data_IF_804823066193
#
_entry.id   IF_804823066193
#
_cell.length_a   1.000
_cell.length_b   1.000
_cell.length_c   1.000
_cell.angle_alpha   90.00
_cell.angle_beta   90.00
_cell.angle_gamma   90.00
#
_symmetry.space_group_name_H-M   'P 1'
#
loop_
_entity.id
_entity.type
_entity.pdbx_description
1 polymer ?
#
# COMPACT_ATOMS: atom_id res chain seq x y z
N UNK A 1 -24.07 1.67 -0.36
CA UNK A 1 -23.62 3.01 -0.34
C UNK A 1 -23.06 3.48 -1.75
N UNK A 2 -22.64 4.91 -1.54
CA UNK A 2 -22.19 5.36 -2.71
C UNK A 2 -20.78 5.94 -2.54
N UNK A 3 -19.68 5.24 -3.33
CA UNK A 3 -18.42 5.19 -2.83
C UNK A 3 -18.07 6.32 -4.30
N UNK A 4 -16.82 6.63 -3.77
CA UNK A 4 -15.73 7.58 -4.77
C UNK A 4 -14.36 6.91 -4.30
N UNK A 5 -14.01 6.55 -5.50
CA UNK A 5 -12.32 6.04 -5.20
C UNK A 5 -11.44 6.70 -6.24
N UNK A 6 -10.41 7.30 -5.89
CA UNK A 6 -9.22 7.99 -6.56
C UNK A 6 -8.43 6.90 -6.59
N UNK A 7 -7.16 7.63 -7.89
CA UNK A 7 -6.07 6.72 -7.86
C UNK A 7 -6.69 5.22 -8.41
N UNK A 8 -8.02 4.78 -9.39
CA UNK A 8 -8.62 3.95 -9.41
C UNK A 8 -8.21 3.03 -10.09
N UNK A 9 -6.62 3.03 -11.22
CA UNK A 9 -6.03 2.10 -11.78
C UNK A 9 -4.70 1.35 -10.81
N UNK A 10 -4.72 1.82 -9.57
CA UNK A 10 -3.68 1.22 -8.90
C UNK A 10 -4.26 -0.23 -8.10
N UNK A 11 -2.97 -0.66 -8.07
CA UNK A 11 -3.29 -1.73 -7.71
C UNK A 11 -3.92 -2.40 -6.48
N UNK A 12 -4.48 -1.13 -5.45
CA UNK A 12 -5.21 -1.67 -4.05
C UNK A 12 -6.52 -1.27 -4.42
N UNK A 13 -6.35 0.07 -5.10
CA UNK A 13 -7.79 0.53 -6.05
C UNK A 13 -8.59 -0.60 -6.55
N UNK A 14 -8.22 -0.81 -7.62
CA UNK A 14 -8.16 -2.15 -8.52
C UNK A 14 -9.56 -3.38 -8.04
N UNK A 15 -8.55 -3.54 -6.49
CA UNK A 15 -9.42 -4.69 -6.08
C UNK A 15 -10.32 -3.75 -4.91
N UNK A 16 -10.04 -3.03 -4.25
CA UNK A 16 -11.52 -2.40 -3.22
C UNK A 16 -12.50 -1.97 -4.06
N UNK A 17 -12.58 -1.51 -5.78
CA UNK A 17 -13.94 -1.44 -6.70
C UNK A 17 -14.42 -2.77 -6.24
N UNK A 18 -13.25 -3.89 -6.87
CA UNK A 18 -14.44 -5.03 -7.30
C UNK A 18 -14.80 -5.49 -6.08
N UNK A 19 -14.19 -5.54 -5.14
CA UNK A 19 -15.47 -5.99 -3.40
C UNK A 19 -16.35 -5.08 -3.06
N UNK A 20 -16.14 -3.21 -3.88
CA UNK A 20 -17.15 -2.69 -3.48
C UNK A 20 -18.32 -3.24 -4.28
N UNK A 21 -18.11 -3.14 -5.54
CA UNK A 21 -18.81 -3.97 -6.67
C UNK A 21 -19.76 -5.14 -6.47
N UNK A 22 -18.96 -6.42 -6.19
CA UNK A 22 -19.80 -7.85 -4.91
C UNK A 22 -20.33 -7.38 -3.79
N UNK A 23 -20.11 -6.10 -2.98
CA UNK A 23 -21.00 -6.06 -2.02
C UNK A 23 -22.20 -5.31 -2.49
N UNK A 24 -22.43 -4.61 -3.57
CA UNK A 24 -23.46 -4.03 -4.18
C UNK A 24 -23.40 -2.72 -3.69
N UNK A 25 -22.44 -1.85 -3.73
CA UNK A 25 -21.93 -0.81 -3.88
C UNK A 25 -21.95 0.13 -4.73
N UNK A 26 -22.64 1.41 -5.15
CA UNK A 26 -22.04 2.30 -6.35
C UNK A 26 -21.14 2.75 -6.23
N UNK A 27 -19.93 2.58 -7.03
CA UNK A 27 -18.65 3.15 -7.21
C UNK A 27 -18.49 4.40 -8.56
N UNK A 28 -17.97 5.51 -8.06
CA UNK A 28 -17.19 6.08 -8.63
C UNK A 28 -16.03 6.46 -8.73
N UNK A 29 -15.25 5.74 -10.21
CA UNK A 29 -14.07 5.13 -9.71
C UNK A 29 -13.06 6.53 -10.56
N UNK A 30 -12.19 7.45 -10.02
CA UNK A 30 -11.49 8.59 -10.48
C UNK A 30 -10.52 8.10 -10.86
N UNK A 31 -10.09 8.09 -12.35
CA UNK A 31 -8.78 7.72 -12.99
C UNK A 31 -8.30 8.91 -14.07
N UNK A 32 -6.95 8.54 -14.39
CA UNK A 32 -5.97 9.72 -15.15
C UNK A 32 -6.21 9.27 -16.69
N UNK A 33 -6.39 7.69 -16.85
CA UNK A 33 -6.55 7.12 -17.84
C UNK A 33 -7.97 6.14 -17.81
N UNK A 34 -9.35 6.76 -18.15
CA UNK A 34 -10.56 5.72 -17.60
C UNK A 34 -10.31 4.98 -18.63
N UNK A 35 -9.80 4.94 -19.93
CA UNK A 35 -9.75 3.66 -20.75
C UNK A 35 -9.03 2.36 -20.36
N UNK A 36 -7.93 2.16 -19.35
CA UNK A 36 -7.65 1.31 -18.83
C UNK A 36 -8.54 0.39 -18.20
N UNK A 37 -10.07 1.06 -18.30
CA UNK A 37 -11.09 0.37 -17.01
C UNK A 37 -12.26 0.29 -17.87
N UNK A 38 -11.82 0.32 -19.44
CA UNK A 38 -13.35 0.22 -20.02
C UNK A 38 -13.72 -1.11 -20.08
N UNK A 39 -12.80 -2.14 -20.18
CA UNK A 39 -13.67 -4.13 -19.92
C UNK A 39 -14.23 -3.88 -18.84
N UNK A 40 -14.55 -3.15 -18.08
CA UNK A 40 -15.45 -2.95 -16.50
C UNK A 40 -16.37 -3.30 -16.99
N UNK A 41 -17.38 -3.57 -17.46
CA UNK A 41 -18.66 -3.30 -17.64
C UNK A 41 -19.62 -3.74 -16.09
N UNK A 42 -19.71 -3.04 -15.63
CA UNK A 42 -20.84 -3.07 -14.08
C UNK A 42 -21.87 -1.75 -14.04
N UNK A 43 -23.24 -2.08 -14.07
CA UNK A 43 -23.85 -1.04 -14.09
C UNK A 43 -23.66 -0.09 -12.36
N UNK A 44 -23.02 -0.88 -11.71
CA UNK A 44 -22.55 0.02 -10.38
C UNK A 44 -21.36 1.01 -10.73
N UNK A 45 -20.61 0.14 -11.94
CA UNK A 45 -19.62 1.63 -12.22
C UNK A 45 -19.80 2.58 -12.66
N UNK A 46 -19.02 4.22 -12.18
CA UNK A 46 -19.37 4.86 -13.15
C UNK A 46 -17.31 5.60 -13.34
N UNK A 47 -16.97 5.68 -14.49
CA UNK A 47 -15.46 5.97 -14.43
C UNK A 47 -15.62 7.21 -15.01
N UNK A 48 -14.68 7.96 -14.22
CA UNK A 48 -14.26 9.74 -14.62
C UNK A 48 -13.13 9.48 -14.80
N UNK A 49 -12.66 10.95 -15.99
CA UNK A 49 -11.58 11.56 -16.06
C UNK A 49 -10.91 12.30 -14.67
N UNK A 50 -9.90 11.72 -14.28
CA UNK A 50 -10.05 12.97 -12.95
C UNK A 50 -7.78 12.77 -12.57
N UNK A 51 -7.16 13.59 -12.33
CA UNK A 51 -5.53 13.62 -11.78
C UNK A 51 -5.90 14.51 -10.67
N UNK A 52 -4.98 14.14 -9.83
CA UNK A 52 -4.67 14.79 -8.69
C UNK A 52 -4.30 16.10 -8.71
N UNK A 53 -5.24 16.99 -8.43
CA UNK A 53 -4.85 19.10 -8.30
C UNK A 53 -5.53 19.22 -9.35
N UNK A 54 -6.50 18.67 -10.06
CA UNK A 54 -7.92 18.79 -10.39
C UNK A 54 -9.19 19.05 -9.67
N UNK A 55 -9.95 19.97 -9.76
CA UNK A 55 -11.10 19.91 -8.75
C UNK A 55 -11.85 18.53 -8.92
N UNK A 56 -12.11 18.26 -7.64
CA UNK A 56 -13.05 16.79 -7.81
C UNK A 56 -14.95 17.02 -8.58
N UNK A 57 -14.85 15.92 -9.65
CA UNK A 57 -15.89 15.93 -10.26
C UNK A 57 -17.30 16.14 -8.97
N UNK A 58 -18.37 16.17 -9.76
CA UNK A 58 -19.49 16.38 -8.84
C UNK A 58 -20.36 15.14 -9.02
N UNK A 59 -19.57 14.57 -7.11
CA UNK A 59 -20.03 13.28 -6.94
C UNK A 59 -21.08 13.54 -5.96
N UNK A 60 -21.79 14.45 -5.87
CA UNK A 60 -23.00 14.41 -4.98
C UNK A 60 -22.51 14.37 -3.51
N UNK A 61 -23.97 13.79 -2.59
CA UNK A 61 -23.37 13.18 -1.06
C UNK A 61 -23.16 11.80 -1.53
N UNK A 62 -22.06 11.43 -1.68
CA UNK A 62 -21.37 10.43 -1.37
C UNK A 62 -21.00 9.80 0.08
N UNK A 63 -21.50 8.43 0.03
CA UNK A 63 -20.98 8.49 1.71
C UNK A 63 -19.70 7.98 1.95
N UNK A 64 -18.50 7.79 1.09
CA UNK A 64 -17.49 8.08 1.20
C UNK A 64 -16.69 8.29 0.45
N UNK A 65 -15.39 8.94 0.37
CA UNK A 65 -14.33 8.53 -0.34
C UNK A 65 -12.96 8.07 -0.10
N UNK A 66 -12.39 6.81 -0.67
CA UNK A 66 -11.35 6.30 -0.65
C UNK A 66 -10.25 6.98 -1.45
N UNK A 67 -9.27 7.47 -0.80
CA UNK A 67 -7.89 8.03 -1.57
C UNK A 67 -7.07 8.03 -1.45
N UNK A 68 -6.90 6.65 -2.59
CA UNK A 68 -5.66 5.68 -3.30
C UNK A 68 -4.85 6.99 -3.86
N UNK A 69 -5.40 8.14 -4.48
CA UNK A 69 -4.38 8.79 -5.19
C UNK A 69 -2.86 9.02 -4.56
N UNK A 70 -1.95 8.79 -5.53
CA UNK A 70 -0.92 9.04 -4.90
C UNK A 70 0.27 8.78 -6.16
N UNK A 71 1.72 9.73 -5.86
CA UNK A 71 2.72 9.48 -6.32
C UNK A 71 3.75 8.89 -5.90
N UNK A 72 4.27 7.99 -6.32
CA UNK A 72 5.09 7.18 -5.43
C UNK A 72 6.33 7.00 -6.76
N UNK A 73 7.23 7.92 -5.97
CA UNK A 73 9.00 8.14 -6.72
C UNK A 73 9.75 7.11 -7.41
N UNK A 74 10.06 7.10 -8.23
CA UNK A 74 10.74 5.73 -8.71
C UNK A 74 12.32 5.60 -8.22
N UNK A 75 12.82 7.25 -7.36
CA UNK A 75 13.97 7.23 -6.38
C UNK A 75 13.20 8.04 -5.59
N UNK A 76 13.24 7.53 -3.96
CA UNK A 76 12.71 8.11 -2.75
C UNK A 76 13.84 8.89 -2.40
N UNK A 77 14.94 9.55 -2.73
CA UNK A 77 15.62 10.42 -2.45
C UNK A 77 15.87 11.43 -3.79
N UNK A 78 15.31 10.99 -4.65
CA UNK A 78 15.42 11.89 -5.55
C UNK A 78 14.93 13.04 -5.41
N UNK A 79 15.29 14.85 -5.22
CA UNK A 79 15.11 16.18 -5.00
C UNK A 79 13.83 16.19 -6.39
N UNK A 80 14.39 16.37 -7.26
CA UNK A 80 13.61 16.44 -8.56
C UNK A 80 12.35 15.71 -8.70
N UNK A 81 12.07 14.78 -7.39
CA UNK A 81 10.41 14.36 -7.26
C UNK A 81 9.90 14.55 -6.29
N UNK A 82 10.68 15.58 -5.06
CA UNK A 82 10.04 15.99 -4.33
C UNK A 82 8.50 16.77 -4.29
N UNK A 83 8.75 17.61 -5.00
CA UNK A 83 7.98 18.40 -5.52
C UNK A 83 6.51 18.12 -5.46
N UNK A 84 6.59 16.97 -6.61
CA UNK A 84 5.20 16.05 -7.18
C UNK A 84 4.91 15.03 -5.61
N UNK A 85 6.00 14.85 -5.06
CA UNK A 85 5.46 13.98 -3.81
C UNK A 85 4.35 14.57 -2.83
N UNK A 86 4.97 15.51 -2.60
CA UNK A 86 4.31 16.88 -1.72
C UNK A 86 2.96 17.12 -2.39
N UNK A 87 3.25 17.52 -4.11
CA UNK A 87 1.83 18.48 -4.68
C UNK A 87 0.67 17.21 -4.66
N UNK A 88 1.20 15.91 -5.27
CA UNK A 88 -0.16 14.66 -5.51
C UNK A 88 -0.48 14.16 -4.12
N UNK A 89 0.62 13.55 -3.08
CA UNK A 89 0.40 12.96 -1.63
C UNK A 89 -0.22 14.11 -0.96
N UNK A 90 -0.01 15.25 -0.70
CA UNK A 90 -0.37 16.18 0.41
C UNK A 90 -1.03 17.41 -0.31
N UNK A 91 -0.81 18.08 -0.86
CA UNK A 91 -1.99 19.08 -1.65
C UNK A 91 -2.88 18.77 -1.87
N UNK A 92 -2.75 17.29 -2.95
CA UNK A 92 -3.65 16.84 -3.73
C UNK A 92 -5.09 16.15 -2.58
N UNK A 93 -4.32 15.22 -1.47
CA UNK A 93 -5.03 14.75 -0.63
C UNK A 93 -5.84 16.17 0.31
N UNK A 94 -5.45 17.17 0.77
CA UNK A 94 -5.93 18.40 1.25
C UNK A 94 -7.25 19.05 0.22
N UNK A 95 -6.60 18.84 -0.79
CA UNK A 95 -7.83 19.48 -2.31
C UNK A 95 -8.75 18.67 -2.12
N UNK A 96 -8.91 17.19 -1.62
CA UNK A 96 -10.02 16.48 -1.98
C UNK A 96 -10.72 16.35 -0.94
N UNK A 97 -9.94 16.90 -0.02
CA UNK A 97 -10.88 16.66 1.71
C UNK A 97 -11.52 18.26 1.85
N UNK A 98 -11.18 19.09 1.02
CA UNK A 98 -12.30 20.25 0.59
C UNK A 98 -13.06 20.17 -0.36
N UNK A 99 -12.67 19.91 -1.16
CA UNK A 99 -13.84 19.51 -2.44
C UNK A 99 -15.02 18.22 -1.61
N UNK A 100 -14.32 16.91 -0.98
CA UNK A 100 -15.67 16.53 -0.29
C UNK A 100 -16.64 17.05 0.59
N UNK A 101 -16.28 18.17 1.58
CA UNK A 101 -17.10 18.58 2.42
C UNK A 101 -17.57 19.85 1.73
N UNK A 102 -16.89 20.49 0.93
CA UNK A 102 -17.77 21.65 0.04
C UNK A 102 -19.32 20.33 -0.97
N UNK A 103 -19.08 19.58 -1.21
CA UNK A 103 -20.13 18.89 -1.43
C UNK A 103 -20.90 17.90 -1.10
N UNK A 104 -20.40 17.92 0.58
CA UNK A 104 -21.04 17.22 1.47
C UNK A 104 -20.89 15.86 1.44
N UNK A 105 -19.54 15.33 0.90
CA UNK A 105 -19.47 13.79 1.07
C UNK A 105 -19.51 13.73 2.98
N UNK A 106 -20.10 12.29 2.84
CA UNK A 106 -20.14 11.97 4.37
C UNK A 106 -18.30 11.81 5.59
N UNK A 107 -18.07 11.21 4.32
CA UNK A 107 -16.39 11.09 5.22
C UNK A 107 -15.26 11.07 3.84
N UNK A 108 -13.85 10.56 4.88
CA UNK A 108 -13.11 10.49 4.03
C UNK A 108 -12.12 9.39 4.30
N UNK A 109 -11.92 8.41 3.90
CA UNK A 109 -10.52 7.44 4.03
C UNK A 109 -9.27 7.83 3.06
N UNK A 110 -8.21 7.68 4.01
CA UNK A 110 -6.96 8.45 3.10
C UNK A 110 -5.83 6.90 3.59
N UNK A 111 -5.08 6.46 2.71
CA UNK A 111 -4.35 5.35 2.10
C UNK A 111 -2.98 6.06 2.81
N UNK A 112 -2.62 5.68 3.85
CA UNK A 112 -0.93 6.20 4.42
C UNK A 112 -0.14 4.91 4.07
N UNK A 113 0.84 5.31 4.82
CA UNK A 113 2.09 4.13 5.19
C UNK A 113 2.85 3.80 6.54
N UNK A 114 2.65 2.83 7.03
CA UNK A 114 2.98 2.18 8.39
C UNK A 114 4.79 2.39 8.10
N UNK A 115 5.42 2.90 7.04
CA UNK A 115 7.04 3.52 7.36
C UNK A 115 6.86 4.51 7.67
N UNK A 116 5.68 5.34 7.68
CA UNK A 116 6.11 6.64 8.45
C UNK A 116 6.36 6.89 10.19
N UNK A 117 6.29 5.28 10.51
CA UNK A 117 6.60 4.85 11.61
C UNK A 117 8.33 4.89 12.11
N UNK A 118 8.62 5.26 13.39
CA UNK A 118 10.04 5.44 13.60
C UNK A 118 10.70 3.74 13.77
N UNK A 119 11.61 3.47 12.92
CA UNK A 119 11.78 1.71 12.94
C UNK A 119 11.86 1.47 14.65
N UNK A 120 11.69 0.36 14.80
CA UNK A 120 11.23 -0.59 15.94
C UNK A 120 11.41 -1.98 16.06
N UNK A 121 12.05 -2.90 17.07
CA UNK A 121 12.20 -4.45 16.92
C UNK A 121 10.52 -4.51 17.68
N UNK A 122 10.38 -4.04 18.32
CA UNK A 122 8.81 -4.46 18.71
C UNK A 122 7.59 -3.49 18.10
N UNK A 123 6.69 -4.39 17.98
CA UNK A 123 5.11 -4.11 17.15
C UNK A 123 4.81 -2.88 17.37
N UNK A 124 4.56 -1.74 16.60
CA UNK A 124 4.26 -0.59 16.55
C UNK A 124 2.68 -0.44 16.73
N UNK A 125 2.10 0.66 17.31
CA UNK A 125 0.92 0.97 17.35
C UNK A 125 0.50 2.05 16.58
N UNK A 126 -0.68 2.66 16.74
CA UNK A 126 -0.94 3.82 16.49
C UNK A 126 -0.75 5.39 16.92
N UNK A 127 -0.24 5.16 17.90
CA UNK A 127 0.54 6.44 19.14
C UNK A 127 1.90 5.76 18.99
N UNK A 128 2.61 5.08 18.24
CA UNK A 128 4.11 5.29 18.06
C UNK A 128 4.61 6.26 17.76
N UNK A 129 5.74 6.58 17.74
CA UNK A 129 6.07 7.50 16.93
C UNK A 129 6.38 7.60 15.53
N UNK A 130 5.96 8.75 15.33
CA UNK A 130 6.11 8.71 13.56
C UNK A 130 7.40 9.69 13.48
N UNK A 131 8.47 9.70 12.52
CA UNK A 131 9.62 9.94 11.99
C UNK A 131 10.20 9.47 11.59
N UNK A 132 10.39 8.63 10.39
CA UNK A 132 11.70 7.91 10.09
C UNK A 132 12.90 8.26 10.10
N UNK A 133 13.53 8.80 11.05
CA UNK A 133 15.13 9.64 10.27
C UNK A 133 15.65 8.80 9.63
N UNK A 134 16.10 7.25 9.72
CA UNK A 134 16.74 6.76 8.91
C UNK A 134 16.45 5.81 7.95
N UNK A 135 14.92 6.36 7.08
CA UNK A 135 15.01 5.91 6.12
C UNK A 135 13.83 7.31 5.59
N UNK A 136 14.30 8.26 6.30
CA UNK A 136 13.96 9.92 5.33
C UNK A 136 13.88 9.64 3.50
N UNK A 137 12.54 9.79 3.27
CA UNK A 137 12.41 10.19 1.96
C UNK A 137 11.34 11.17 1.79
N UNK A 138 11.18 12.01 0.50
CA UNK A 138 10.45 12.89 0.45
C UNK A 138 8.55 12.39 -0.29
N UNK A 139 8.63 10.62 -0.32
CA UNK A 139 7.62 10.00 -0.16
C UNK A 139 6.89 10.14 1.11
N UNK A 140 7.94 9.57 2.52
CA UNK A 140 7.43 9.36 3.24
C UNK A 140 7.22 10.46 4.21
N UNK A 141 7.87 11.69 3.69
CA UNK A 141 7.52 12.82 4.80
C UNK A 141 6.12 13.26 3.91
N UNK A 142 6.27 13.24 2.11
CA UNK A 142 4.49 14.20 1.88
C UNK A 142 3.27 12.73 2.05
N UNK A 143 3.61 11.53 2.26
CA UNK A 143 2.62 10.76 3.14
C UNK A 143 2.02 11.04 4.65
N UNK A 144 3.02 11.12 5.49
CA UNK A 144 2.97 11.80 6.97
C UNK A 144 2.75 13.43 7.06
N UNK A 145 2.83 14.47 6.40
CA UNK A 145 2.45 15.46 6.31
C UNK A 145 0.68 15.68 5.69
N UNK A 146 0.51 14.78 4.63
CA UNK A 146 -0.98 14.23 4.41
C UNK A 146 -1.64 14.11 5.90
N UNK A 147 -1.74 13.46 6.18
CA UNK A 147 -1.98 12.64 7.54
C UNK A 147 -1.93 13.97 8.12
N UNK A 148 -0.99 14.41 8.79
CA UNK A 148 -0.90 15.78 9.85
C UNK A 148 -1.89 16.67 9.15
N UNK A 149 -2.34 17.15 7.91
CA UNK A 149 -2.96 18.17 7.49
C UNK A 149 -4.08 17.87 7.16
N UNK A 150 -4.55 16.42 6.98
CA UNK A 150 -6.04 15.79 7.08
C UNK A 150 -6.78 15.90 8.61
N UNK A 151 -5.93 14.98 9.69
CA UNK A 151 -6.34 15.12 10.93
C UNK A 151 -6.30 16.72 11.16
N UNK A 152 -6.12 17.61 10.87
CA UNK A 152 -6.37 18.95 11.73
C UNK A 152 -7.41 19.94 10.64
N UNK A 153 -7.62 19.26 8.91
CA UNK A 153 -8.78 19.40 8.45
C UNK A 153 -10.38 19.07 8.90
N UNK A 154 -9.81 17.85 9.16
CA UNK A 154 -10.89 17.32 9.46
C UNK A 154 -11.70 17.35 11.18
N UNK A 155 -10.77 17.56 11.95
CA UNK A 155 -11.24 17.89 13.47
C UNK A 155 -11.76 19.75 13.14
N UNK A 156 -11.32 20.60 12.36
CA UNK A 156 -11.69 21.89 12.36
C UNK A 156 -13.10 22.13 11.39
N UNK A 157 -13.31 21.36 10.70
CA UNK A 157 -14.81 21.12 9.67
C UNK A 157 -15.55 20.01 9.89
N UNK A 158 -15.24 19.39 10.94
CA UNK A 158 -16.41 18.34 11.43
C UNK A 158 -16.47 16.91 10.20
N UNK A 159 -15.67 16.82 9.75
CA UNK A 159 -15.39 15.87 7.93
C UNK A 159 -15.11 14.91 9.17
N UNK A 160 -15.40 13.69 8.89
CA UNK A 160 -14.62 12.82 9.32
C UNK A 160 -13.59 11.54 8.87
N UNK A 161 -12.36 11.81 9.25
CA UNK A 161 -11.02 11.12 8.72
C UNK A 161 -10.86 10.05 9.10
N UNK A 162 -10.31 8.92 8.43
CA UNK A 162 -9.85 7.66 8.74
C UNK A 162 -8.68 7.54 7.80
N UNK A 163 -7.73 7.14 8.68
CA UNK A 163 -6.23 7.13 7.91
C UNK A 163 -6.35 5.62 8.24
N UNK A 164 -5.80 5.24 7.17
CA UNK A 164 -4.95 3.48 7.04
C UNK A 164 -3.68 3.46 6.79
N UNK A 165 -2.91 3.20 7.97
CA UNK A 165 -1.53 3.25 7.78
C UNK A 165 -1.39 1.97 7.11
N UNK A 166 -0.75 1.90 5.98
CA UNK A 166 -0.66 0.46 5.21
C UNK A 166 0.87 0.11 6.17
N UNK A 167 0.54 -1.85 6.27
CA UNK A 167 2.19 -2.71 5.51
C UNK A 167 2.50 -2.74 4.57
N UNK A 168 3.41 -3.94 3.94
CA UNK A 168 3.64 -3.63 2.77
C UNK A 168 2.84 -4.73 2.03
N UNK A 169 1.82 -4.22 1.56
CA UNK A 169 0.96 -4.89 0.49
C UNK A 169 1.08 -5.53 -0.40
N UNK A 170 0.35 -7.09 -0.30
CA UNK A 170 0.66 -7.88 -2.17
C UNK A 170 -0.61 -8.35 -2.26
N UNK A 171 -0.80 -8.89 -3.29
CA UNK A 171 -1.46 -9.73 -3.65
C UNK A 171 -1.53 -9.61 -4.83
N UNK A 172 -2.89 -10.79 -5.64
CA UNK A 172 -3.18 -10.27 -7.28
C UNK A 172 -3.34 -9.12 -7.61
N UNK A 173 -2.75 -9.12 -8.85
CA UNK A 173 -2.73 -7.63 -9.41
C UNK A 173 -1.35 -6.99 -9.28
N UNK A 174 -0.93 -7.24 -8.17
CA UNK A 174 0.20 -6.37 -7.70
C UNK A 174 1.62 -6.39 -8.94
N UNK A 175 1.67 -5.03 -8.94
CA UNK A 175 3.15 -4.67 -10.05
C UNK A 175 3.89 -3.74 -9.86
N UNK A 176 4.90 -3.30 -10.39
CA UNK A 176 6.03 -2.95 -10.25
C UNK A 176 6.92 -3.62 -9.72
N UNK A 177 8.17 -2.95 -8.00
CA UNK A 177 8.72 -3.72 -7.87
C UNK A 177 8.34 -3.70 -6.21
N UNK A 178 8.82 -5.07 -5.37
CA UNK A 178 8.95 -5.97 -4.16
C UNK A 178 9.01 -6.61 -3.57
N UNK A 179 9.84 -6.91 -2.62
CA UNK A 179 10.38 -8.25 -1.96
C UNK A 179 9.24 -9.61 -2.31
N UNK A 180 7.98 -9.38 -2.27
CA UNK A 180 7.38 -10.56 -2.79
C UNK A 180 7.57 -11.39 -4.50
N UNK A 181 7.22 -9.74 -4.98
CA UNK A 181 6.97 -9.88 -6.67
C UNK A 181 8.35 -10.55 -7.25
N UNK A 182 9.21 -10.10 -6.77
CA UNK A 182 10.68 -10.01 -6.68
C UNK A 182 11.05 -11.74 -6.64
N UNK A 183 10.70 -12.05 -5.65
CA UNK A 183 10.53 -13.91 -5.03
C UNK A 183 9.90 -14.50 -6.16
N UNK A 184 8.74 -14.39 -6.28
CA UNK A 184 8.00 -14.88 -7.31
C UNK A 184 8.73 -15.16 -8.46
N UNK A 185 9.02 -14.11 -9.38
CA UNK A 185 9.43 -13.95 -10.91
C UNK A 185 11.08 -15.02 -10.64
N UNK A 186 11.90 -14.31 -9.77
CA UNK A 186 12.88 -15.40 -9.50
C UNK A 186 12.60 -17.11 -9.57
N UNK A 187 12.44 -17.41 -8.57
CA UNK A 187 11.88 -18.58 -8.03
C UNK A 187 11.02 -19.26 -9.06
N UNK A 188 10.06 -18.92 -9.62
CA UNK A 188 9.25 -18.94 -10.98
C UNK A 188 9.88 -19.50 -12.24
N UNK A 189 10.93 -18.48 -12.48
CA UNK A 189 11.65 -18.46 -13.54
C UNK A 189 12.93 -19.72 -13.18
N UNK A 190 12.79 -20.47 -12.07
CA UNK A 190 14.30 -21.06 -11.49
C UNK A 190 15.60 -19.96 -11.57
N UNK A 191 15.66 -18.90 -10.95
CA UNK A 191 16.41 -18.03 -10.94
C UNK A 191 17.16 -17.78 -9.16
N UNK A 192 18.06 -17.70 -8.58
CA UNK A 192 18.43 -18.06 -7.52
C UNK A 192 18.12 -16.55 -6.70
N UNK A 193 17.85 -16.56 -5.53
CA UNK A 193 16.90 -15.39 -4.51
C UNK A 193 18.32 -15.39 -3.16
N UNK A 194 19.24 -13.89 -3.74
CA UNK A 194 20.54 -13.89 -2.40
C UNK A 194 20.02 -12.84 -2.19
N UNK A 195 19.74 -13.39 -0.56
CA UNK A 195 19.67 -12.58 0.40
C UNK A 195 20.73 -11.89 1.22
N UNK A 196 21.45 -11.02 1.33
CA UNK A 196 22.39 -10.00 1.09
C UNK A 196 22.28 -9.99 2.93
N UNK A 197 21.62 -9.69 3.61
CA UNK A 197 21.28 -9.47 4.88
C UNK A 197 20.93 -10.00 5.93
N UNK A 198 21.51 -11.73 5.69
CA UNK A 198 21.75 -12.82 6.19
C UNK A 198 19.88 -13.58 6.63
N UNK A 199 19.26 -12.47 5.40
CA UNK A 199 17.61 -13.51 5.37
C UNK A 199 17.28 -12.15 6.41
N UNK A 200 17.51 -11.61 7.40
CA UNK A 200 17.04 -11.00 8.78
C UNK A 200 16.68 -9.81 8.38
N UNK A 201 16.42 -9.13 7.10
CA UNK A 201 14.77 -8.12 7.01
C UNK A 201 13.73 -8.65 7.63
N UNK A 202 13.15 -7.45 8.18
CA UNK A 202 12.11 -8.18 8.57
C UNK A 202 10.61 -6.92 7.85
N UNK A 203 9.71 -7.46 7.64
CA UNK A 203 8.64 -6.68 7.15
C UNK A 203 7.42 -7.17 7.27
N UNK A 204 6.04 -5.91 7.79
CA UNK A 204 4.71 -6.78 7.70
C UNK A 204 4.23 -6.73 6.39
N UNK A 205 3.97 -7.49 6.44
CA UNK A 205 3.23 -8.29 4.39
C UNK A 205 1.96 -8.42 4.97
N UNK A 206 1.01 -7.57 4.45
CA UNK A 206 -0.61 -7.68 4.43
C UNK A 206 -1.12 -8.07 3.02
N UNK A 207 -2.45 -9.15 2.90
CA UNK A 207 -2.68 -9.23 2.01
C UNK A 207 -3.57 -8.27 0.77
N UNK A 208 -3.76 -8.05 0.06
CA UNK A 208 -4.28 -6.60 -0.30
C UNK A 208 -6.20 -6.81 -0.15
N UNK A 209 -6.61 -7.83 -0.12
CA UNK A 209 -7.47 -7.97 0.27
C UNK A 209 -8.43 -7.75 1.42
N UNK A 210 -7.13 -8.19 2.64
CA UNK A 210 -7.21 -8.22 3.63
C UNK A 210 -7.19 -6.07 4.37
N UNK A 211 -6.49 -5.65 3.86
CA UNK A 211 -6.71 -3.97 3.16
C UNK A 211 -7.56 -3.37 2.76
N UNK A 212 -8.45 -3.94 1.80
CA UNK A 212 -10.18 -3.54 1.29
C UNK A 212 -10.90 -4.03 1.95
N UNK A 213 -10.70 -5.40 2.56
CA UNK A 213 -11.99 -5.35 3.84
C UNK A 213 -11.51 -5.02 4.94
N UNK A 214 -10.52 -4.43 5.56
CA UNK A 214 -10.44 -3.11 6.46
C UNK A 214 -11.25 -1.60 6.08
N UNK A 215 -10.48 -1.27 4.98
CA UNK A 215 -11.17 -0.03 4.49
C UNK A 215 -12.48 -0.22 4.36
N UNK A 216 -13.20 -1.00 3.67
CA UNK A 216 -14.72 -1.15 3.22
C UNK A 216 -15.75 -1.10 5.24
N UNK A 217 -14.97 -1.78 5.84
CA UNK A 217 -15.70 -1.94 7.06
C UNK A 217 -15.07 -0.42 7.82
N UNK A 218 -14.21 -0.05 7.67
CA UNK A 218 -13.94 1.65 8.53
C UNK A 218 -14.77 2.74 7.80
N UNK A 219 -15.06 2.33 6.24
CA UNK A 219 -17.02 3.18 5.91
C UNK A 219 -17.97 2.62 6.70
N UNK A 220 -18.43 1.31 6.53
CA UNK A 220 -19.23 1.07 7.10
C UNK A 220 -19.72 0.94 8.54
N UNK A 221 -18.75 1.08 9.23
CA UNK A 221 -18.90 1.11 10.52
C UNK A 221 -18.84 2.84 10.96
N UNK A 222 -18.33 3.48 10.23
CA UNK A 222 -17.81 4.94 10.40
C UNK A 222 -16.85 5.23 11.48
N UNK A 223 -15.84 4.78 11.26
CA UNK A 223 -15.02 4.87 12.10
C UNK A 223 -14.31 6.06 11.78
N UNK A 224 -13.60 6.62 12.55
CA UNK A 224 -12.42 7.92 12.67
C UNK A 224 -11.07 7.54 13.21
N UNK A 225 -9.96 7.96 12.99
CA UNK A 225 -8.72 8.63 13.35
C UNK A 225 -7.99 7.55 12.41
N UNK A 226 -6.71 6.93 13.21
CA UNK A 226 -5.87 6.42 12.51
C UNK A 226 -5.76 4.52 13.03
N UNK A 227 -5.84 3.90 11.59
CA UNK A 227 -5.75 2.37 12.29
C UNK A 227 -4.49 1.46 10.89
N UNK A 228 -3.88 0.87 12.27
CA UNK A 228 -2.99 0.16 11.18
C UNK A 228 -3.54 -0.97 10.30
N UNK A 229 -2.60 -0.95 9.56
CA UNK A 229 -3.26 -1.89 8.30
C UNK A 229 -2.40 -2.65 7.93
N UNK A 230 -2.24 -3.54 8.52
CA UNK A 230 -0.68 -4.54 8.74
C UNK A 230 -1.61 -5.89 8.90
N UNK A 231 -0.51 -7.01 8.82
CA UNK A 231 -1.02 -8.39 9.22
C UNK A 231 -1.04 -8.72 10.82
N UNK A 232 0.12 -7.74 11.09
CA UNK A 232 0.17 -8.06 13.07
C UNK A 232 2.01 -8.88 13.12
N UNK A 233 2.12 -9.88 11.87
CA UNK A 233 3.09 -10.51 12.03
C UNK A 233 4.23 -9.83 11.22
N UNK A 234 5.46 -9.89 11.50
CA UNK A 234 6.94 -9.40 11.31
C UNK A 234 7.54 -10.56 10.54
N UNK A 235 7.35 -11.15 9.26
CA UNK A 235 8.03 -11.69 8.44
C UNK A 235 9.20 -11.67 8.13
N UNK A 236 10.25 -12.48 8.00
CA UNK A 236 11.72 -12.53 7.67
C UNK A 236 11.74 -12.82 6.67
N UNK A 237 12.57 -11.80 5.72
CA UNK A 237 13.28 -12.29 4.20
C UNK A 237 13.34 -13.86 3.13
N UNK A 238 13.96 -14.75 4.57
CA UNK A 238 13.83 -15.67 4.25
C UNK A 238 13.18 -16.69 4.43
N UNK A 239 12.46 -16.14 5.56
CA UNK A 239 11.15 -16.84 5.61
C UNK A 239 9.54 -16.93 4.32
N UNK A 240 9.79 -15.45 4.02
CA UNK A 240 9.10 -15.36 2.84
C UNK A 240 9.50 -15.57 1.74
N UNK A 241 10.61 -16.18 1.38
CA UNK A 241 11.63 -16.52 0.27
C UNK A 241 10.69 -18.10 0.10
N UNK A 242 11.19 -18.95 1.59
CA UNK A 242 10.69 -20.18 1.40
C UNK A 242 9.61 -20.19 1.66
N UNK A 243 8.30 -19.46 2.15
CA UNK A 243 7.28 -19.62 2.15
C UNK A 243 6.94 -19.58 0.43
N UNK A 244 7.01 -18.76 -0.46
CA UNK A 244 6.72 -18.28 -1.90
C UNK A 244 7.82 -19.66 -2.41
N UNK A 245 8.74 -20.42 -2.07
CA UNK A 245 9.37 -21.69 -3.16
C UNK A 245 8.64 -22.61 -2.63
N UNK A 246 7.98 -22.82 -1.76
CA UNK A 246 6.76 -23.77 -1.20
C UNK A 246 5.85 -24.17 -2.37
N UNK A 247 5.15 -22.51 -1.91
CA UNK A 247 4.10 -22.11 -2.98
C UNK A 247 3.99 -22.75 -4.35
N UNK A 248 5.53 -22.25 -4.69
CA UNK A 248 6.00 -22.57 -6.30
C UNK A 248 6.15 -23.78 -6.61
N UNK A 249 6.17 -24.90 -5.49
CA UNK A 249 7.27 -25.79 -6.13
C UNK A 249 8.46 -25.95 -6.65
N UNK A 250 9.20 -24.95 -5.93
CA UNK A 250 10.20 -24.12 -6.43
C UNK A 250 11.92 -24.98 -5.94
N UNK A 251 13.06 -25.05 -6.26
CA UNK A 251 13.77 -25.36 -5.81
C UNK A 251 14.17 -24.67 -4.48
N UNK A 252 14.36 -25.48 -3.27
CA UNK A 252 14.75 -25.02 -1.82
C UNK A 252 16.47 -24.10 -2.05
N UNK A 253 17.37 -25.09 -2.68
CA UNK A 253 18.87 -24.41 -3.46
C UNK A 253 18.88 -23.47 -3.72
N UNK A 254 17.60 -23.30 -4.39
CA UNK A 254 18.01 -21.47 -5.53
C UNK A 254 17.60 -20.22 -4.07
N UNK A 255 17.80 -20.59 -2.91
CA UNK A 255 17.59 -19.48 -1.87
C UNK A 255 18.90 -19.75 -1.25
N UNK A 256 19.81 -18.44 -1.20
CA UNK A 256 20.84 -18.66 -0.97
C UNK A 256 20.94 -17.38 0.05
N UNK A 257 21.61 -16.92 1.31
CA UNK A 257 22.03 -16.21 2.29
C UNK A 257 23.72 -15.95 2.38
N UNK A 258 23.91 -14.86 2.06
CA UNK A 258 25.27 -13.77 1.94
C UNK A 258 25.07 -12.97 3.47
N UNK A 259 26.38 -12.63 3.68
CA UNK A 259 26.62 -11.23 4.74
C UNK A 259 26.07 -12.02 5.91
N UNK A 260 26.01 -10.79 7.04
CA UNK A 260 25.46 -11.09 8.40
C UNK A 260 25.20 -10.03 8.85
N UNK A 261 24.56 -9.69 9.61
CA UNK A 261 23.34 -9.00 9.79
C UNK A 261 24.77 -8.16 10.99
N UNK A 262 24.51 -6.67 10.43
CA UNK A 262 25.57 -5.97 11.42
C UNK A 262 24.90 -5.64 12.48
N UNK A 263 25.26 -5.83 13.46
CA UNK A 263 24.43 -5.70 15.56
C UNK A 263 24.35 -4.22 15.00
N UNK A 264 22.88 -4.08 15.48
CA UNK A 264 22.85 -2.36 15.78
C UNK A 264 22.40 -1.86 14.65
N UNK A 265 22.19 -2.39 13.63
CA UNK A 265 21.30 -1.44 12.14
C UNK A 265 19.92 -2.32 12.43
N UNK A 266 19.20 -1.71 12.92
CA UNK A 266 17.56 -1.36 11.95
C UNK A 266 17.02 -2.11 10.61
N UNK A 267 17.11 -3.29 10.05
CA UNK A 267 16.67 -3.13 8.81
C UNK A 267 15.12 -3.49 8.78
N UNK A 268 14.32 -2.97 8.18
CA UNK A 268 13.28 -3.18 8.24
C UNK A 268 12.07 -2.19 9.27
N UNK A 269 11.03 -2.15 9.91
CA UNK A 269 10.20 -2.73 10.71
C UNK A 269 9.66 -3.50 11.28
N UNK A 270 9.24 -3.73 12.80
CA UNK A 270 8.50 -4.70 13.24
C UNK A 270 7.24 -4.83 12.79
N UNK A 271 5.89 -6.06 12.86
CA UNK A 271 4.87 -5.61 12.60
C UNK A 271 3.99 -4.60 13.59
N UNK A 272 3.50 -4.17 12.67
CA UNK A 272 1.91 -3.49 13.14
C UNK A 272 1.36 -3.99 14.43
N UNK A 273 1.25 -3.65 15.35
CA UNK A 273 -0.29 -3.51 16.13
C UNK A 273 -1.44 -3.17 15.68
N UNK A 274 -2.54 -4.39 15.80
CA UNK A 274 -3.22 -4.19 15.16
C UNK A 274 -4.90 -4.49 16.05
N UNK A 275 -4.64 -4.29 17.24
CA UNK A 275 -5.21 -4.57 18.43
C UNK A 275 -6.67 -3.80 17.79
N UNK A 276 -6.84 -2.27 17.76
CA UNK A 276 -7.49 -1.05 17.55
C UNK A 276 -8.35 -1.53 16.34
N UNK A 277 -7.76 -1.95 15.00
CA UNK A 277 -8.48 -2.70 14.37
C UNK A 277 -9.22 -3.63 14.13
N UNK A 278 -8.43 -4.74 14.77
CA UNK A 278 -9.78 -5.82 15.48
C UNK A 278 -10.97 -5.81 16.31
N UNK A 279 -10.48 -4.79 17.28
CA UNK A 279 -11.64 -4.52 18.27
C UNK A 279 -12.53 -4.06 17.64
N UNK A 280 -12.50 -2.92 16.76
CA UNK A 280 -13.28 -1.41 16.53
C UNK A 280 -13.78 -1.86 14.92
N UNK A 281 -13.31 -3.02 14.04
CA UNK A 281 -13.33 -3.00 12.90
C UNK A 281 -13.72 -4.46 12.51
N UNK A 282 -13.78 -5.35 13.49
CA UNK A 282 -13.22 -6.82 13.08
C UNK A 282 -12.44 -7.84 12.43
N UNK A 283 -11.24 -7.04 12.42
CA UNK A 283 -10.22 -6.88 11.62
C UNK A 283 -9.95 -8.47 11.63
N UNK A 284 -9.38 -9.15 10.84
CA UNK A 284 -8.93 -10.76 10.59
C UNK A 284 -7.79 -10.87 9.57
N UNK A 285 -7.16 -10.13 9.57
CA UNK A 285 -6.35 -10.47 8.20
C UNK A 285 -5.03 -11.71 8.44
N UNK A 286 -5.24 -12.68 7.02
CA UNK A 286 -4.40 -13.88 6.91
C UNK A 286 -2.93 -13.66 7.12
N UNK A 287 -2.71 -14.96 7.65
CA UNK A 287 -1.30 -15.01 7.74
C UNK A 287 -0.14 -14.46 6.48
N UNK A 288 0.94 -14.28 6.44
CA UNK A 288 1.71 -14.39 4.69
C UNK A 288 1.29 -15.87 4.24
N UNK A 289 1.73 -16.93 4.77
CA UNK A 289 1.55 -17.83 4.20
C UNK A 289 -0.12 -18.45 3.66
N UNK A 290 -0.86 -18.13 4.37
CA UNK A 290 -1.76 -18.38 3.81
C UNK A 290 -2.53 -17.37 2.74
N UNK A 291 -2.24 -16.03 2.74
CA UNK A 291 -2.02 -15.28 1.75
C UNK A 291 -1.38 -15.53 0.33
N UNK A 292 -0.42 -16.30 0.17
CA UNK A 292 0.67 -16.80 -0.80
C UNK A 292 -0.60 -18.11 -1.22
N UNK A 293 -0.72 -18.55 -0.19
CA UNK A 293 -1.86 -19.71 -0.92
C UNK A 293 -2.88 -19.63 -1.16
N UNK A 294 -3.80 -17.79 -0.82
CA UNK A 294 -4.88 -17.72 -1.89
C UNK A 294 -4.39 -17.39 -3.21
N UNK A 295 -3.18 -16.45 -3.13
CA UNK A 295 -2.92 -15.64 -4.74
C UNK A 295 -2.58 -17.24 -5.47
N UNK A 296 -2.34 -18.32 -5.15
CA UNK A 296 -1.80 -19.08 -5.92
C UNK A 296 -3.02 -19.76 -6.16
N UNK A 297 -3.94 -20.28 -5.54
CA UNK A 297 -5.26 -20.58 -5.62
C UNK A 297 -6.00 -19.06 -6.48
N UNK A 298 -6.19 -18.35 -6.42
CA UNK A 298 -6.56 -17.09 -7.64
C UNK A 298 -6.08 -17.35 -8.79
N UNK A 299 -4.99 -17.01 -9.44
CA UNK A 299 -4.25 -16.77 -10.46
C UNK A 299 -2.97 -17.94 -10.72
N UNK A 300 -2.52 -19.11 -9.69
CA UNK A 300 -1.58 -19.42 -10.30
C UNK A 300 0.10 -18.62 -10.59
N UNK A 301 -0.26 -17.31 -9.93
CA UNK A 301 0.38 -16.29 -9.87
C UNK A 301 0.92 -15.87 -11.56
N UNK A 302 -0.15 -16.59 -12.58
CA UNK A 302 -0.17 -15.94 -13.99
C UNK A 302 0.74 -14.53 -13.97
N UNK A 303 -0.17 -13.20 -13.15
CA UNK A 303 -0.35 -12.32 -13.50
C UNK A 303 1.01 -11.83 -12.92
N UNK A 304 1.66 -12.58 -12.02
CA UNK A 304 3.44 -12.14 -11.96
C UNK A 304 4.07 -12.25 -13.09
N UNK A 305 3.87 -12.93 -13.87
CA UNK A 305 4.89 -13.31 -15.06
C UNK A 305 4.11 -12.49 -16.54
N UNK A 306 2.78 -12.21 -16.82
CA UNK A 306 2.17 -11.58 -17.81
C UNK A 306 2.60 -10.02 -18.06
N UNK A 307 2.92 -9.23 -17.38
CA UNK A 307 2.99 -7.97 -16.87
C UNK A 307 4.81 -7.91 -18.03
N UNK A 308 5.67 -8.91 -17.58
CA UNK A 308 6.98 -8.59 -17.71
C UNK A 308 7.61 -8.62 -19.52
N UNK A 309 6.51 -8.11 -20.33
CA UNK A 309 6.89 -7.98 -21.56
C UNK A 309 7.10 -6.73 -22.06
N UNK A 310 7.11 -5.63 -21.11
CA UNK A 310 7.19 -4.02 -21.18
C UNK A 310 8.14 -3.71 -20.42
N UNK A 311 8.71 -4.28 -19.06
CA UNK A 311 10.07 -3.97 -17.84
C UNK A 311 11.05 -4.18 -18.73
N UNK A 312 11.51 -5.10 -19.38
CA UNK A 312 12.75 -5.47 -19.70
C UNK A 312 13.50 -4.30 -20.50
N UNK A 313 12.95 -3.05 -20.82
CA UNK A 313 13.91 -1.69 -21.44
C UNK A 313 14.21 -0.96 -20.44
N UNK A 314 13.85 -0.71 -18.72
CA UNK A 314 14.23 0.21 -17.82
C UNK A 314 15.59 -0.92 -16.93
N UNK A 315 16.69 -0.62 -17.75
CA UNK A 315 17.58 -0.83 -16.43
C UNK A 315 17.29 -1.44 -15.25
N UNK A 316 16.59 -1.62 -14.52
CA UNK A 316 16.59 -1.67 -13.16
C UNK A 316 17.77 -2.81 -12.37
N UNK A 317 19.20 -2.61 -12.50
CA UNK A 317 19.66 -3.71 -11.49
C UNK A 317 19.09 -3.03 -10.58
N UNK A 318 19.24 -4.08 -9.71
CA UNK A 318 18.88 -4.21 -8.15
C UNK A 318 20.28 -3.19 -7.46
N UNK A 319 19.71 -1.84 -7.66
CA UNK A 319 20.76 -0.88 -6.86
C UNK A 319 20.00 -0.71 -4.94
N UNK A 320 20.35 -2.02 -4.16
CA UNK A 320 20.40 -1.55 -3.07
C UNK A 320 21.83 -1.45 -2.63
N UNK A 321 22.63 -1.04 -2.97
CA UNK A 321 23.97 -0.41 -3.05
C UNK A 321 24.35 0.87 -3.14
N UNK A 322 23.72 1.65 -2.12
CA UNK A 322 24.58 3.36 -2.01
C UNK A 322 23.52 3.91 -0.76
N UNK A 323 24.41 3.67 0.24
CA UNK A 323 23.57 4.28 1.76
C UNK A 323 24.02 3.83 2.82
N UNK A 324 25.43 4.58 2.88
CA UNK A 324 26.23 4.89 4.20
C UNK A 324 28.04 4.59 3.42
N UNK A 325 27.93 5.54 3.25
CA UNK A 325 29.45 6.03 2.42
C UNK A 325 29.85 7.00 3.60
N UNK A 326 31.11 6.89 4.75
CA UNK A 326 31.58 8.16 5.58
C UNK A 326 30.93 9.42 5.72
N UNK A 327 30.59 9.80 6.26
CA UNK A 327 30.73 11.25 6.47
C UNK A 327 31.73 11.36 7.80
N UNK A 328 32.61 12.00 7.93
CA UNK A 328 33.80 11.86 8.91
C UNK A 328 32.96 13.48 9.61
#
# INVERSE_FOLDING_TARGET
MQLVVTGATGFISSRLIDHALLKGHRVTALARDPEQMARRQNPLLTVEKWASGDPLPAVGKADAILNLAAFIPTDFNDANQAAKCFSVNTNGALQIAMDALAQGVRRLIFFGSGQVYTPSLSPVSETSPTFPIHRGSYYLASKLSAEICLSAFGAANALPVTLLRLGSVYGPAMHGAGMVLTFIRALGNRRSVILKDGGHYRVDLVHVDDVVALALAAVEQECVGVFNAGSGQACRSLEAARIIAGALGADPDLISVEGERKDGTMIGFSAMEITKATEQLGYRPRSFREGIEAWKAETGFADCFEIGQHVDTLGLSPRLERGLGDAK
#
